data_IF_534275748355
#
_entry.id   IF_534275748355
#
_cell.length_a   1.000
_cell.length_b   1.000
_cell.length_c   1.000
_cell.angle_alpha   90.00
_cell.angle_beta   90.00
_cell.angle_gamma   90.00
#
_symmetry.space_group_name_H-M   'P 1'
#
loop_
_entity.id
_entity.type
_entity.pdbx_description
1 polymer ?
#
# COMPACT_ATOMS: atom_id res chain seq x y z
N UNK A 1 -13.88 7.63 14.83
CA UNK A 1 -14.02 7.26 13.23
C UNK A 1 -12.76 7.18 12.19
N UNK A 2 -13.16 5.65 12.56
CA UNK A 2 -11.69 5.23 11.57
C UNK A 2 -12.07 4.58 10.17
N UNK A 3 -11.31 5.23 9.47
CA UNK A 3 -11.74 4.82 8.07
C UNK A 3 -11.05 4.00 7.55
N UNK A 4 -12.29 2.80 6.76
CA UNK A 4 -12.18 1.48 6.42
C UNK A 4 -10.38 1.28 5.62
N UNK A 5 -9.90 1.98 5.33
CA UNK A 5 -8.80 2.16 4.75
C UNK A 5 -7.05 1.64 5.37
N UNK A 6 -6.86 1.12 6.45
CA UNK A 6 -6.18 0.57 7.12
C UNK A 6 -5.84 -1.07 7.53
N UNK A 7 -6.19 -1.79 6.05
CA UNK A 7 -6.21 -2.64 6.71
C UNK A 7 -4.96 -3.47 6.94
N UNK A 8 -3.64 -4.41 7.72
CA UNK A 8 -2.32 -5.02 7.34
C UNK A 8 -1.79 -5.18 6.26
N UNK A 9 -2.64 -5.85 5.18
CA UNK A 9 -2.39 -5.75 3.88
C UNK A 9 -2.29 -4.86 2.72
N UNK A 10 -2.77 -3.79 3.22
CA UNK A 10 -2.26 -2.91 2.26
C UNK A 10 -1.21 -1.95 2.75
N UNK A 11 -0.79 -1.91 4.09
CA UNK A 11 0.59 -1.59 4.81
C UNK A 11 1.37 -2.27 3.68
N UNK A 12 1.42 -3.62 3.74
CA UNK A 12 2.71 -4.91 3.26
C UNK A 12 2.64 -4.29 1.87
N UNK A 13 1.73 -4.29 1.63
CA UNK A 13 1.05 -4.33 -0.50
C UNK A 13 1.92 -2.41 -0.11
N UNK A 14 1.92 -1.52 -0.01
CA UNK A 14 2.24 -0.42 -0.05
C UNK A 14 4.32 -0.39 0.32
N UNK A 15 4.52 -1.27 1.36
CA UNK A 15 5.57 -1.25 1.81
C UNK A 15 6.86 -2.03 0.48
N UNK A 16 6.26 -3.11 0.42
CA UNK A 16 6.94 -3.80 -0.73
C UNK A 16 6.58 -2.90 -2.48
N UNK A 17 5.88 -2.80 -2.82
CA UNK A 17 5.87 -1.18 -4.10
C UNK A 17 6.77 -0.19 -3.70
N UNK A 18 6.89 0.07 -2.16
CA UNK A 18 7.84 1.33 -2.02
C UNK A 18 9.43 0.29 -2.43
N UNK A 19 9.30 -0.49 -1.38
CA UNK A 19 11.07 -0.89 -1.93
C UNK A 19 11.11 -1.64 -2.95
N UNK A 20 10.61 -2.18 -3.95
CA UNK A 20 11.03 -2.15 -5.39
C UNK A 20 10.74 -1.13 -6.17
N UNK A 21 10.46 -0.36 -5.83
CA UNK A 21 10.48 1.41 -6.93
C UNK A 21 11.99 1.80 -6.15
N UNK A 22 12.00 1.86 -4.74
CA UNK A 22 13.62 1.99 -4.27
C UNK A 22 15.03 1.08 -4.89
N UNK A 23 14.84 -0.53 -5.02
CA UNK A 23 15.66 -1.01 -5.73
C UNK A 23 15.62 -0.80 -7.32
N UNK A 24 14.07 -0.29 -8.23
CA UNK A 24 14.66 -0.10 -9.40
C UNK A 24 15.41 0.92 -9.62
N UNK A 25 15.08 2.50 -9.28
CA UNK A 25 15.80 3.32 -8.63
C UNK A 25 16.91 3.69 -8.64
N UNK A 26 17.23 2.65 -7.48
CA UNK A 26 18.90 2.47 -7.37
C UNK A 26 19.64 1.85 -8.63
N UNK A 27 19.22 0.93 -9.11
CA UNK A 27 19.87 -0.18 -10.39
C UNK A 27 19.88 0.59 -11.41
N UNK A 28 19.01 1.29 -11.91
CA UNK A 28 19.23 2.54 -12.59
C UNK A 28 19.34 3.51 -12.75
N UNK A 29 20.14 4.24 -11.41
CA UNK A 29 20.67 5.06 -11.47
C UNK A 29 22.05 5.26 -11.51
N UNK A 30 22.40 4.10 -10.86
CA UNK A 30 23.92 3.24 -10.70
C UNK A 30 24.29 3.23 -12.36
N UNK A 31 24.10 2.42 -13.42
CA UNK A 31 23.90 2.70 -14.21
C UNK A 31 24.13 3.19 -15.33
N UNK A 32 23.29 4.67 -15.12
CA UNK A 32 23.20 5.82 -15.41
C UNK A 32 24.24 6.39 -14.58
N UNK A 33 24.74 6.22 -13.65
CA UNK A 33 26.19 6.93 -12.73
C UNK A 33 27.39 6.12 -13.48
N UNK A 34 27.64 5.18 -13.55
CA UNK A 34 28.54 4.21 -13.99
C UNK A 34 28.84 4.29 -15.83
N UNK A 35 27.83 5.04 -16.45
CA UNK A 35 28.04 4.96 -17.56
C UNK A 35 28.34 6.12 -17.64
N UNK A 36 28.20 7.38 -16.94
CA UNK A 36 28.84 8.86 -17.12
C UNK A 36 30.52 8.52 -16.16
N UNK A 37 30.48 8.04 -15.25
CA UNK A 37 31.83 8.20 -14.59
C UNK A 37 32.51 6.63 -14.37
N UNK A 38 32.61 6.14 -15.55
CA UNK A 38 33.28 4.70 -15.23
C UNK A 38 34.33 4.48 -14.32
N UNK A 39 34.72 3.42 -13.69
CA UNK A 39 35.71 3.05 -12.88
C UNK A 39 36.46 2.23 -13.75
N UNK A 40 38.00 2.43 -13.22
CA UNK A 40 38.93 1.89 -14.50
C UNK A 40 38.36 0.70 -14.75
N UNK A 41 38.40 0.14 -16.41
CA UNK A 41 38.07 -1.58 -16.85
C UNK A 41 37.01 -1.18 -16.98
N UNK A 42 35.89 -0.91 -16.37
CA UNK A 42 34.43 -0.56 -16.76
C UNK A 42 34.52 -0.13 -18.32
N UNK A 43 33.80 -0.97 -18.96
CA UNK A 43 33.26 -0.43 -20.33
C UNK A 43 31.65 -1.04 -20.32
N UNK A 44 30.12 -0.08 -21.07
CA UNK A 44 29.73 -0.26 -21.13
C UNK A 44 28.42 0.08 -22.62
N UNK A 45 28.33 -0.64 -23.21
CA UNK A 45 27.45 -0.43 -24.30
C UNK A 45 26.57 0.70 -24.27
N UNK A 46 26.99 1.99 -25.32
CA UNK A 46 26.17 3.06 -25.24
C UNK A 46 25.60 3.00 -26.25
N UNK A 47 25.51 1.87 -27.00
CA UNK A 47 24.49 1.82 -28.40
C UNK A 47 23.58 -0.06 -27.94
N UNK A 48 22.19 0.20 -27.91
CA UNK A 48 21.49 0.68 -28.77
C UNK A 48 20.75 2.03 -27.72
N UNK A 49 20.75 3.31 -28.13
CA UNK A 49 20.57 4.47 -27.61
C UNK A 49 19.27 4.39 -26.54
N UNK A 50 18.13 3.02 -26.93
CA UNK A 50 17.17 3.12 -26.41
C UNK A 50 17.20 2.64 -25.22
N UNK A 51 18.13 1.27 -25.26
CA UNK A 51 18.53 0.92 -24.00
C UNK A 51 18.42 2.24 -22.79
N UNK A 52 19.62 3.47 -22.73
CA UNK A 52 20.11 4.85 -21.79
C UNK A 52 18.55 4.84 -22.03
N UNK A 53 17.21 5.56 -22.86
CA UNK A 53 16.04 5.84 -22.60
C UNK A 53 14.83 5.16 -21.49
N UNK A 54 15.32 3.81 -22.03
CA UNK A 54 14.20 2.83 -21.54
C UNK A 54 15.17 3.01 -19.70
N UNK A 55 15.81 2.37 -19.31
CA UNK A 55 16.37 2.90 -18.17
C UNK A 55 16.18 3.65 -17.20
N UNK A 56 16.44 5.29 -18.24
CA UNK A 56 16.39 6.75 -17.75
C UNK A 56 14.69 6.74 -17.35
N UNK A 57 13.58 6.22 -18.62
CA UNK A 57 12.61 6.01 -18.24
C UNK A 57 11.98 5.56 -17.22
N UNK A 58 12.20 4.86 -17.04
CA UNK A 58 12.22 3.42 -15.70
C UNK A 58 12.53 4.06 -14.48
N UNK A 59 13.83 5.06 -14.40
CA UNK A 59 14.46 5.69 -13.49
C UNK A 59 13.43 6.46 -12.92
N UNK A 60 12.93 7.63 -13.93
CA UNK A 60 12.17 8.81 -13.03
C UNK A 60 10.54 8.15 -13.28
N UNK A 61 9.80 7.38 -13.86
CA UNK A 61 8.82 6.86 -13.51
C UNK A 61 8.57 6.30 -12.74
N UNK A 62 9.95 5.72 -11.37
CA UNK A 62 9.44 4.94 -10.37
C UNK A 62 9.53 5.98 -9.18
N UNK A 63 11.06 7.38 -9.52
CA UNK A 63 10.80 8.12 -8.62
C UNK A 63 9.95 8.94 -8.40
N UNK A 64 9.01 9.15 -9.35
CA UNK A 64 7.80 9.59 -9.08
C UNK A 64 6.62 8.99 -8.98
N UNK A 65 6.45 7.61 -8.87
CA UNK A 65 5.64 6.90 -8.26
C UNK A 65 5.83 6.35 -6.61
N UNK A 66 7.49 6.78 -6.40
CA UNK A 66 7.57 6.83 -4.77
C UNK A 66 6.57 7.79 -4.07
N UNK A 67 7.03 9.18 -4.71
CA UNK A 67 6.17 10.16 -3.90
C UNK A 67 4.73 10.13 -3.69
N UNK A 68 3.44 9.14 -4.22
CA UNK A 68 2.84 9.03 -3.41
C UNK A 68 2.24 7.53 -2.23
N UNK A 69 3.57 6.93 -3.11
CA UNK A 69 3.70 6.04 -1.75
C UNK A 69 4.56 6.22 -0.70
N UNK A 70 5.48 6.93 -0.34
CA UNK A 70 5.80 7.31 0.45
C UNK A 70 5.12 8.33 1.36
N UNK A 71 4.31 9.27 1.09
CA UNK A 71 3.42 9.75 1.30
C UNK A 71 1.81 9.02 2.39
N UNK A 72 1.60 7.89 1.58
CA UNK A 72 1.05 6.76 2.07
C UNK A 72 1.68 6.33 3.34
N UNK A 73 2.91 5.95 3.28
CA UNK A 73 3.54 5.23 4.31
C UNK A 73 3.91 6.05 5.08
N UNK A 74 4.03 7.48 5.74
CA UNK A 74 4.55 8.55 6.49
C UNK A 74 3.08 8.54 6.91
N UNK A 75 1.77 9.06 6.25
CA UNK A 75 0.15 8.98 6.93
C UNK A 75 0.20 7.91 7.87
N UNK A 76 0.67 6.83 7.49
CA UNK A 76 0.40 5.29 8.37
C UNK A 76 1.46 5.35 9.85
N UNK A 77 2.34 5.82 9.38
CA UNK A 77 3.73 5.61 10.42
C UNK A 77 3.64 7.17 11.69
N UNK A 78 3.18 8.03 11.05
CA UNK A 78 2.67 9.26 11.93
C UNK A 78 2.34 9.44 13.35
N UNK A 79 1.64 8.23 13.45
CA UNK A 79 1.05 8.33 15.27
C UNK A 79 2.53 7.84 15.89
N UNK A 80 2.97 6.88 15.45
CA UNK A 80 4.18 5.89 15.93
C UNK A 80 5.30 7.31 16.15
N UNK A 81 5.00 7.94 15.06
CA UNK A 81 6.46 9.32 15.96
C UNK A 81 6.03 9.78 17.21
N UNK A 82 4.55 9.98 17.46
CA UNK A 82 4.07 11.37 18.14
C UNK A 82 3.97 10.52 19.37
N UNK A 83 4.57 9.14 19.93
CA UNK A 83 4.24 8.30 20.85
C UNK A 83 5.12 8.93 22.42
N UNK A 84 4.72 8.98 23.25
CA UNK A 84 5.21 9.17 24.50
C UNK A 84 5.15 7.84 25.47
N UNK A 85 6.75 7.59 26.19
CA UNK A 85 7.47 8.41 25.91
C UNK A 85 8.46 8.21 24.47
N UNK A 86 9.00 8.82 24.59
CA UNK A 86 9.68 9.34 22.91
C UNK A 86 10.70 8.29 23.08
N UNK A 87 11.49 8.12 23.98
CA UNK A 87 12.71 7.07 24.00
C UNK A 87 12.20 6.35 25.27
N UNK A 88 12.61 5.05 24.98
CA UNK A 88 12.54 3.69 25.96
C UNK A 88 13.88 3.19 26.48
N UNK A 89 14.58 3.53 25.34
CA UNK A 89 15.74 2.76 25.57
C UNK A 89 17.22 3.16 24.33
N UNK A 90 18.54 3.31 24.68
CA UNK A 90 19.46 3.03 23.86
C UNK A 90 18.50 2.74 22.30
N UNK A 91 18.32 1.27 22.91
CA UNK A 91 17.87 0.24 21.66
C UNK A 91 16.88 1.19 20.83
N UNK A 92 16.14 1.26 21.65
CA UNK A 92 14.99 2.06 20.98
C UNK A 92 15.45 3.61 20.24
N UNK A 93 16.14 4.47 20.32
CA UNK A 93 16.78 5.48 20.52
C UNK A 93 17.15 5.15 18.88
N UNK A 94 18.11 4.08 18.72
CA UNK A 94 19.06 3.53 17.89
C UNK A 94 17.81 2.85 16.32
N UNK A 95 16.70 2.25 16.74
CA UNK A 95 15.65 1.90 16.30
C UNK A 95 14.96 3.12 15.06
N UNK A 96 14.76 4.28 15.89
CA UNK A 96 14.09 5.57 15.39
C UNK A 96 15.00 6.24 14.57
N UNK A 97 16.40 6.13 15.05
CA UNK A 97 17.38 7.28 14.09
C UNK A 97 17.51 6.32 12.89
N UNK A 98 17.47 5.27 12.76
CA UNK A 98 17.69 4.39 11.49
C UNK A 98 16.46 4.77 10.58
N UNK A 99 15.15 5.11 11.41
CA UNK A 99 14.11 4.97 10.76
C UNK A 99 14.14 6.92 10.21
N UNK A 100 14.64 7.74 11.01
CA UNK A 100 14.75 9.11 10.29
C UNK A 100 15.52 8.98 9.29
N UNK A 101 16.82 8.65 9.55
CA UNK A 101 17.96 8.34 8.29
C UNK A 101 16.97 8.06 7.01
N UNK A 102 16.44 6.82 7.06
CA UNK A 102 16.07 6.16 6.01
C UNK A 102 14.85 7.20 5.06
N UNK A 103 13.95 8.11 6.44
CA UNK A 103 13.23 8.70 5.98
C UNK A 103 13.55 10.09 5.04
N UNK A 104 14.64 10.58 5.89
CA UNK A 104 15.31 11.97 5.24
C UNK A 104 15.86 11.79 4.00
N UNK A 105 16.72 10.57 3.77
CA UNK A 105 17.78 9.89 2.59
C UNK A 105 16.44 9.99 1.50
N UNK A 106 15.23 9.41 1.89
CA UNK A 106 13.89 8.87 0.84
C UNK A 106 13.57 10.34 -0.02
N UNK A 107 13.55 11.33 1.26
CA UNK A 107 12.71 12.52 1.16
C UNK A 107 13.61 13.55 0.13
N UNK A 108 15.28 13.37 0.69
CA UNK A 108 16.03 14.54 -0.11
C UNK A 108 16.61 13.64 -1.68
N UNK A 109 16.25 12.33 -1.94
CA UNK A 109 16.84 11.69 -3.16
C UNK A 109 15.58 12.07 -4.18
N UNK A 110 14.28 11.53 -3.58
CA UNK A 110 12.98 12.11 -4.54
C UNK A 110 12.68 13.54 -4.56
N UNK A 111 12.91 14.51 -4.25
CA UNK A 111 13.14 15.95 -3.94
C UNK A 111 14.60 16.44 -4.91
N UNK A 112 15.25 15.92 -5.21
CA UNK A 112 16.42 16.39 -5.83
C UNK A 112 16.24 15.68 -6.94
N UNK A 113 15.77 14.80 -7.41
CA UNK A 113 15.95 13.65 -8.24
C UNK A 113 14.70 14.33 -9.11
N UNK A 114 13.44 14.98 -8.69
CA UNK A 114 12.50 15.33 -9.24
C UNK A 114 12.65 16.97 -9.69
N UNK A 115 13.71 17.51 -8.91
CA UNK A 115 14.21 18.81 -9.54
C UNK A 115 14.78 19.20 -10.17
N UNK A 116 15.61 17.69 -10.81
CA UNK A 116 16.47 17.24 -11.93
C UNK A 116 16.05 17.41 -12.60
N UNK A 117 14.53 16.76 -12.92
CA UNK A 117 13.73 16.76 -13.79
C UNK A 117 13.66 18.34 -14.34
N UNK A 118 13.28 19.15 -13.84
CA UNK A 118 13.14 20.42 -14.12
C UNK A 118 14.40 21.43 -13.96
N UNK A 119 15.56 20.61 -14.29
CA UNK A 119 16.72 21.26 -14.32
C UNK A 119 16.90 22.35 -13.50
N UNK A 120 15.98 22.50 -12.20
CA UNK A 120 16.33 23.56 -11.29
C UNK A 120 17.47 22.92 -9.97
N UNK A 121 18.14 23.81 -9.77
CA UNK A 121 19.28 23.58 -8.64
C UNK A 121 19.51 24.24 -7.66
N UNK A 122 18.68 24.39 -6.57
CA UNK A 122 18.43 25.37 -5.46
C UNK A 122 19.77 25.55 -4.55
N UNK A 123 20.71 24.37 -5.00
CA UNK A 123 21.86 23.78 -4.25
C UNK A 123 23.42 24.04 -5.02
N UNK A 124 24.69 24.12 -4.06
CA UNK A 124 25.56 24.37 -4.52
C UNK A 124 26.76 23.30 -4.81
N UNK A 125 25.58 21.91 -4.48
CA UNK A 125 26.62 20.74 -4.64
C UNK A 125 26.25 19.97 -6.09
N UNK A 126 27.50 19.06 -6.61
CA UNK A 126 27.17 18.53 -8.09
C UNK A 126 26.21 17.57 -7.79
N UNK A 127 25.13 17.72 -8.18
CA UNK A 127 24.12 17.11 -8.24
C UNK A 127 24.16 15.41 -8.40
N UNK A 128 24.83 14.93 -9.45
CA UNK A 128 25.15 13.65 -10.04
C UNK A 128 25.89 12.71 -9.09
N UNK A 129 26.79 13.32 -8.55
CA UNK A 129 27.87 13.00 -7.20
C UNK A 129 27.10 12.76 -5.78
N UNK A 130 26.27 13.78 -5.54
CA UNK A 130 25.94 13.86 -4.26
C UNK A 130 24.08 12.81 -3.98
N UNK A 131 23.83 12.95 -5.08
CA UNK A 131 22.25 11.96 -5.16
C UNK A 131 23.04 10.61 -5.65
N UNK A 132 24.28 10.21 -5.75
CA UNK A 132 24.62 8.47 -6.56
C UNK A 132 25.31 8.22 -4.98
N UNK A 133 25.68 9.16 -4.05
CA UNK A 133 26.59 9.00 -2.78
C UNK A 133 24.99 8.87 -1.72
N UNK A 134 24.29 9.66 -2.20
CA UNK A 134 22.91 9.35 -0.72
C UNK A 134 22.10 8.15 -1.52
N UNK A 135 21.76 7.49 -2.38
CA UNK A 135 21.26 6.54 -3.10
C UNK A 135 22.08 5.49 -2.35
N UNK A 136 23.38 5.17 -2.13
CA UNK A 136 24.04 4.37 -0.87
C UNK A 136 23.46 4.38 0.27
N UNK A 137 23.04 5.13 1.26
CA UNK A 137 22.75 5.79 2.00
C UNK A 137 20.98 5.30 1.97
N UNK A 138 20.28 5.68 1.16
CA UNK A 138 18.93 5.10 0.95
C UNK A 138 18.62 3.90 1.03
N UNK A 139 19.59 2.87 0.58
CA UNK A 139 19.80 1.31 0.35
C UNK A 139 20.14 0.77 1.75
N UNK A 140 21.46 1.27 2.11
CA UNK A 140 21.74 0.69 3.35
C UNK A 140 21.09 1.34 4.25
N UNK A 141 20.24 2.20 4.94
CA UNK A 141 19.33 2.39 5.44
C UNK A 141 17.94 1.57 5.75
N UNK A 142 17.30 1.44 4.38
CA UNK A 142 16.54 0.76 4.12
C UNK A 142 16.23 -0.81 4.54
N UNK A 143 17.80 -1.25 3.48
CA UNK A 143 18.37 -2.80 4.12
C UNK A 143 18.33 -2.90 5.75
N UNK A 144 19.01 -2.13 6.67
CA UNK A 144 18.97 -1.57 8.16
C UNK A 144 17.54 -1.97 8.96
N UNK A 145 16.36 -1.20 8.41
CA UNK A 145 15.47 -0.91 8.57
C UNK A 145 14.63 -2.45 8.26
N UNK A 146 15.12 -3.00 6.89
CA UNK A 146 14.19 -4.39 7.18
C UNK A 146 14.91 -5.54 7.86
N UNK A 147 16.19 -5.61 7.91
CA UNK A 147 17.03 -6.72 8.67
C UNK A 147 16.29 -6.13 10.39
N UNK A 148 16.37 -4.91 11.06
CA UNK A 148 15.70 -4.36 12.20
C UNK A 148 14.67 -5.39 12.19
N UNK A 149 13.33 -5.01 11.25
CA UNK A 149 12.08 -5.92 11.19
C UNK A 149 11.90 -6.79 10.56
N UNK A 150 12.97 -7.90 10.73
CA UNK A 150 13.19 -9.16 9.96
C UNK A 150 12.45 -10.01 11.01
N UNK A 151 12.69 -10.30 12.38
CA UNK A 151 12.00 -10.44 13.36
C UNK A 151 11.02 -10.72 13.03
N UNK A 152 10.04 -9.28 13.05
CA UNK A 152 8.48 -8.75 13.03
C UNK A 152 8.54 -9.24 11.94
N UNK A 153 8.77 -9.57 10.73
CA UNK A 153 8.34 -9.71 9.27
C UNK A 153 8.53 -10.69 9.24
N UNK A 154 9.02 -11.92 9.68
CA UNK A 154 9.44 -13.50 9.68
C UNK A 154 8.44 -14.19 11.04
N UNK A 155 7.76 -13.43 11.98
CA UNK A 155 6.72 -13.84 12.43
C UNK A 155 5.48 -14.18 11.85
N UNK A 156 5.28 -13.47 10.95
CA UNK A 156 4.08 -12.75 10.78
C UNK A 156 4.45 -12.90 8.63
N UNK A 157 5.38 -13.88 8.75
CA UNK A 157 5.54 -14.27 6.85
C UNK A 157 4.87 -15.13 6.61
N UNK A 158 4.00 -15.65 7.68
CA UNK A 158 2.65 -16.99 6.34
C UNK A 158 1.44 -16.10 6.89
N UNK A 159 0.45 -15.95 6.05
CA UNK A 159 -0.60 -15.13 5.78
C UNK A 159 -1.50 -15.96 7.32
N UNK A 160 -1.78 -17.59 7.18
CA UNK A 160 -2.04 -18.05 8.39
C UNK A 160 -1.78 -17.78 10.11
N UNK A 161 -0.33 -17.08 9.92
CA UNK A 161 0.21 -16.96 11.35
C UNK A 161 -0.28 -15.54 11.54
N UNK A 162 -1.00 -14.49 10.83
CA UNK A 162 -1.80 -13.22 11.09
C UNK A 162 -2.51 -13.43 11.05
N UNK A 163 -3.57 -14.25 10.48
CA UNK A 163 -4.94 -13.86 10.44
C UNK A 163 -5.99 -15.34 12.44
N UNK A 164 -6.52 -15.16 12.41
CA UNK A 164 -6.91 -16.04 13.06
C UNK A 164 -7.91 -16.92 12.57
N UNK A 165 -8.91 -17.88 12.87
CA UNK A 165 -9.82 -18.64 11.87
C UNK A 165 -10.93 -17.78 11.35
N UNK A 166 -10.95 -16.72 11.82
CA UNK A 166 -12.09 -15.82 12.09
C UNK A 166 -11.64 -14.12 10.60
N UNK A 167 -10.45 -14.48 10.20
CA UNK A 167 -9.82 -13.40 9.33
C UNK A 167 -9.42 -12.18 10.54
N UNK A 168 -9.21 -11.93 11.61
CA UNK A 168 -8.73 -10.95 12.61
C UNK A 168 -6.94 -10.81 12.79
N UNK A 169 -6.76 -9.91 12.14
CA UNK A 169 -4.96 -9.83 12.72
C UNK A 169 -5.36 -10.05 14.07
N UNK A 170 -4.09 -10.97 14.09
CA UNK A 170 -3.73 -11.42 15.57
C UNK A 170 -2.35 -10.68 15.70
N UNK A 171 -2.85 -9.27 16.21
CA UNK A 171 -1.35 -8.58 16.73
C UNK A 171 -0.92 -8.93 18.14
N UNK A 172 0.14 -9.66 18.01
CA UNK A 172 1.34 -10.02 19.26
C UNK A 172 2.04 -9.01 19.60
N UNK A 173 1.95 -9.12 20.90
CA UNK A 173 2.28 -7.97 22.31
C UNK A 173 3.72 -7.89 22.05
N UNK A 174 4.49 -9.15 21.70
CA UNK A 174 6.02 -9.32 21.99
C UNK A 174 6.99 -8.40 20.96
N UNK A 175 6.17 -8.32 19.77
CA UNK A 175 6.63 -7.99 18.55
C UNK A 175 6.41 -6.58 18.55
N UNK A 176 5.69 -5.65 19.14
CA UNK A 176 5.94 -4.38 18.63
C UNK A 176 5.71 -4.00 17.15
N UNK A 177 4.13 -4.55 16.76
CA UNK A 177 3.19 -3.89 16.24
C UNK A 177 2.96 -2.66 15.63
N UNK A 178 3.46 -1.44 14.67
CA UNK A 178 2.84 -0.61 14.07
C UNK A 178 1.48 -0.22 14.08
N UNK A 179 0.55 -1.27 13.68
CA UNK A 179 -0.28 -1.99 12.57
C UNK A 179 -1.43 -1.38 13.97
N UNK A 180 -0.93 -1.57 15.33
CA UNK A 180 -2.29 -1.04 16.28
C UNK A 180 -1.46 0.29 17.08
N UNK A 181 -2.49 1.08 17.46
CA UNK A 181 -2.56 2.16 18.87
C UNK A 181 -1.69 1.31 19.98
N UNK A 182 -0.97 1.79 20.56
CA UNK A 182 -0.92 1.31 22.08
C UNK A 182 -2.30 1.68 23.06
N UNK A 183 -3.02 0.12 23.22
CA UNK A 183 -4.60 0.60 24.20
C UNK A 183 -5.96 0.17 23.65
N UNK A 184 -5.57 -0.53 22.33
CA UNK A 184 -6.29 -1.16 22.39
C UNK A 184 -5.78 -3.37 22.28
N UNK A 185 -4.97 -3.30 23.31
CA UNK A 185 -3.79 -4.20 23.33
C UNK A 185 -4.83 -4.85 24.40
N UNK A 186 -5.36 -4.23 25.71
CA UNK A 186 -6.19 -5.04 26.76
C UNK A 186 -6.94 -5.80 26.09
N UNK A 187 -7.06 -6.82 26.54
CA UNK A 187 -8.17 -8.28 26.10
C UNK A 187 -9.49 -7.45 26.15
N UNK A 188 -9.91 -7.85 24.88
CA UNK A 188 -11.51 -7.71 24.53
C UNK A 188 -12.41 -8.79 25.36
N UNK A 189 -12.39 -9.02 26.41
CA UNK A 189 -13.43 -9.47 26.86
C UNK A 189 -14.70 -9.67 26.36
N UNK A 190 -15.54 -10.02 26.32
CA UNK A 190 -16.23 -10.96 24.88
C UNK A 190 -17.47 -9.59 25.35
N UNK A 191 -17.20 -9.06 24.50
CA UNK A 191 -18.52 -8.12 24.01
C UNK A 191 -19.10 -9.09 23.17
N UNK A 192 -20.51 -9.27 22.90
CA UNK A 192 -21.43 -9.80 22.47
C UNK A 192 -21.72 -9.13 21.58
N UNK A 193 -20.90 -9.02 20.47
CA UNK A 193 -20.88 -8.31 19.00
C UNK A 193 -22.77 -8.33 18.18
N UNK A 194 -23.58 -7.86 19.13
CA UNK A 194 -24.89 -7.51 17.80
C UNK A 194 -24.47 -6.94 16.72
N UNK A 195 -24.69 -7.37 15.46
CA UNK A 195 -24.77 -7.01 13.99
C UNK A 195 -23.63 -5.55 13.77
N UNK A 196 -22.52 -6.36 13.58
CA UNK A 196 -22.09 -5.12 12.77
C UNK A 196 -22.04 -5.53 11.28
N UNK A 197 -22.41 -4.63 11.02
CA UNK A 197 -23.25 -4.16 9.89
C UNK A 197 -22.29 -3.72 9.09
N UNK A 198 -21.88 -4.85 7.55
CA UNK A 198 -20.38 -4.31 6.73
C UNK A 198 -21.01 -2.91 6.05
N UNK A 199 -20.26 -2.37 6.76
CA UNK A 199 -19.86 -0.84 5.58
C UNK A 199 -19.22 -1.05 4.80
N UNK A 200 -20.24 -1.67 2.88
CA UNK A 200 -19.57 -1.15 1.97
C UNK A 200 -18.65 -0.54 1.40
N UNK A 201 -17.13 -0.68 1.58
CA UNK A 201 -16.38 -0.01 0.78
C UNK A 201 -16.57 0.70 -0.06
N UNK A 202 -17.61 2.03 -0.73
CA UNK A 202 -17.23 2.25 -2.09
C UNK A 202 -15.99 2.65 -2.86
N UNK A 203 -15.91 1.74 -3.55
CA UNK A 203 -15.04 1.58 -4.31
C UNK A 203 -15.21 2.47 -6.02
N UNK A 204 -14.50 3.58 -6.35
CA UNK A 204 -14.96 3.77 -7.90
C UNK A 204 -14.61 3.13 -8.34
N UNK A 205 -15.60 3.54 -10.02
CA UNK A 205 -15.50 1.97 -10.42
C UNK A 205 -14.27 2.42 -11.82
N UNK A 206 -13.94 1.17 -12.88
CA UNK A 206 -12.86 1.65 -13.62
C UNK A 206 -11.42 0.54 -12.97
N UNK A 207 -10.13 1.10 -13.50
CA UNK A 207 -8.96 0.58 -13.00
C UNK A 207 -8.61 1.44 -11.96
N UNK A 208 -9.18 2.14 -11.80
CA UNK A 208 -8.34 2.85 -10.07
C UNK A 208 -9.74 2.09 -8.91
N UNK A 209 -10.34 1.62 -9.16
CA UNK A 209 -11.20 0.76 -8.36
C UNK A 209 -10.73 -0.67 -7.93
N UNK A 210 -9.90 -0.86 -9.45
CA UNK A 210 -9.89 -2.33 -9.48
C UNK A 210 -8.05 -2.24 -8.65
N UNK A 211 -7.38 -1.72 -8.58
CA UNK A 211 -6.07 -1.28 -8.27
C UNK A 211 -6.13 -0.96 -6.34
N UNK A 212 -7.69 -0.22 -6.32
CA UNK A 212 -7.74 0.25 -4.44
C UNK A 212 -8.30 -1.31 -4.11
N UNK A 213 -9.63 -1.64 -4.61
CA UNK A 213 -9.97 -3.29 -4.34
C UNK A 213 -8.79 -4.36 -4.29
N UNK A 214 -7.91 -4.50 -4.96
CA UNK A 214 -6.91 -5.12 -5.38
C UNK A 214 -5.54 -5.08 -3.73
N UNK A 215 -5.42 -3.87 -3.79
CA UNK A 215 -4.37 -3.35 -2.79
C UNK A 215 -5.90 -3.77 -1.13
N UNK A 216 -6.58 -3.48 -1.02
CA UNK A 216 -7.58 -3.57 0.31
C UNK A 216 -7.30 -5.31 0.69
N UNK A 217 -7.85 -6.08 -0.74
CA UNK A 217 -8.29 -7.58 -0.67
C UNK A 217 -9.32 -7.74 -0.15
N UNK A 218 -10.07 -6.80 -0.92
CA UNK A 218 -11.66 -6.71 -0.59
C UNK A 218 -11.98 -8.32 -1.64
N UNK A 219 -12.98 -9.33 -1.07
CA UNK A 219 -13.26 -10.50 -1.55
C UNK A 219 -13.86 -9.98 -3.21
N UNK A 220 -13.94 -10.71 -4.41
CA UNK A 220 -14.51 -10.71 -5.33
C UNK A 220 -15.41 -10.91 -5.31
N UNK A 221 -17.22 -10.23 -5.48
CA UNK A 221 -18.14 -9.85 -5.30
C UNK A 221 -18.27 -11.79 -6.46
N UNK A 222 -19.10 -12.22 -5.51
CA UNK A 222 -18.79 -13.66 -6.63
C UNK A 222 -20.46 -13.39 -7.37
N UNK A 223 -20.21 -13.99 -9.04
CA UNK A 223 -20.80 -13.92 -9.51
C UNK A 223 -22.52 -14.59 -8.52
N UNK A 224 -23.54 -13.99 -9.31
CA UNK A 224 -24.80 -14.52 -8.24
C UNK A 224 -25.02 -16.11 -8.76
N UNK A 225 -24.70 -17.00 -7.16
CA UNK A 225 -24.81 -18.58 -7.82
C UNK A 225 -26.25 -18.49 -8.57
N UNK A 226 -26.07 -19.46 -10.11
CA UNK A 226 -26.89 -19.49 -10.54
C UNK A 226 -28.57 -20.48 -9.70
N UNK A 227 -28.27 -21.00 -8.56
CA UNK A 227 -29.52 -21.32 -7.94
C UNK A 227 -30.08 -20.36 -7.47
N UNK A 228 -29.47 -18.82 -6.79
CA UNK A 228 -30.41 -17.72 -6.99
C UNK A 228 -31.58 -17.17 -8.16
N UNK A 229 -31.05 -17.42 -9.54
CA UNK A 229 -31.75 -17.19 -10.51
C UNK A 229 -32.90 -17.88 -10.74
N UNK A 230 -32.70 -19.45 -10.44
CA UNK A 230 -33.56 -20.67 -10.61
C UNK A 230 -34.62 -20.67 -9.64
N UNK A 231 -34.36 -19.85 -8.43
CA UNK A 231 -35.11 -19.49 -7.34
C UNK A 231 -36.07 -18.86 -7.76
N UNK A 232 -35.60 -17.75 -8.36
CA UNK A 232 -37.02 -16.02 -8.62
C UNK A 232 -37.79 -16.40 -10.15
N UNK A 233 -37.36 -17.58 -11.11
CA UNK A 233 -37.73 -17.66 -11.87
C UNK A 233 -38.87 -18.74 -11.53
N UNK A 234 -38.99 -19.88 -10.58
CA UNK A 234 -39.81 -20.74 -9.99
C UNK A 234 -41.20 -19.60 -9.32
N UNK A 235 -40.14 -18.85 -9.06
CA UNK A 235 -41.70 -17.78 -7.87
C UNK A 235 -42.46 -17.13 -9.11
N UNK A 236 -41.92 -16.49 -10.14
CA UNK A 236 -42.68 -15.97 -11.14
C UNK A 236 -43.73 -17.13 -11.73
N UNK A 237 -43.56 -18.55 -11.80
CA UNK A 237 -44.01 -19.17 -12.60
C UNK A 237 -45.73 -19.82 -11.96
N UNK A 238 -45.49 -19.64 -10.40
CA UNK A 238 -46.38 -20.23 -9.05
C UNK A 238 -47.38 -18.78 -9.08
N UNK A 239 -47.37 -17.81 -9.83
CA UNK A 239 -48.56 -17.33 -9.88
C UNK A 239 -49.78 -17.58 -10.94
N UNK A 240 -51.04 -17.95 -10.12
CA UNK A 240 -51.90 -18.61 -11.26
C UNK A 240 -52.59 -17.45 -11.37
N UNK A 241 -53.58 -17.24 -12.73
CA UNK A 241 -54.17 -16.33 -13.33
C UNK A 241 -55.30 -16.17 -12.41
N UNK A 242 -56.21 -15.15 -12.47
CA UNK A 242 -57.48 -14.68 -12.04
C UNK A 242 -57.98 -13.92 -13.20
N UNK A 243 -58.38 -14.46 -14.43
CA UNK A 243 -59.06 -14.74 -14.98
C UNK A 243 -60.34 -14.94 -14.82
N UNK A 244 -61.71 -14.31 -14.62
CA UNK A 244 -62.96 -14.12 -15.36
C UNK A 244 -64.17 -13.88 -13.99
N UNK A 245 -65.54 -13.89 -14.97
CA UNK A 245 -66.47 -13.71 -14.04
C UNK A 245 -66.69 -12.08 -13.74
N UNK A 246 -67.65 -11.59 -14.10
CA UNK A 246 -68.64 -11.64 -14.83
C UNK A 246 -69.80 -10.74 -15.05
N UNK A 247 -70.15 -9.86 -15.98
CA UNK A 247 -71.44 -9.47 -16.18
C UNK A 247 -71.95 -8.60 -15.26
N UNK A 248 -72.20 -7.32 -15.95
CA UNK A 248 -74.06 -6.07 -15.83
C UNK A 248 -74.28 -5.81 -14.75
N UNK A 249 -74.68 -4.60 -15.09
CA UNK A 249 -75.75 -4.04 -15.40
C UNK A 249 -75.51 -2.15 -15.25
N UNK A 250 -76.37 -1.11 -16.28
CA UNK A 250 -76.62 -0.24 -16.24
C UNK A 250 -76.68 1.10 -15.52
N UNK A 251 -76.04 2.42 -15.93
CA UNK A 251 -76.75 3.18 -16.72
C UNK A 251 -77.06 4.09 -15.92
N UNK A 252 -77.31 5.50 -16.31
CA UNK A 252 -77.76 6.78 -16.03
C UNK A 252 -76.79 7.98 -14.79
N UNK A 253 -76.30 8.83 -16.47
CA UNK A 253 -76.24 9.94 -15.94
C UNK A 253 -77.60 10.54 -15.86
N UNK A 254 -78.20 12.55 -15.74
CA UNK A 254 -77.15 13.03 -14.96
C UNK A 254 -77.15 13.44 -13.49
#
# INVERSE_FOLDING_TARGET
MASPNRNARSAVVLGRLLGLAFVVCFGTGLYSYFLQQPLPGMRFATRPAQLYQFTQGLHITAGIAIIPLLLAKLNVVMPALVQTPPVRGVVHLLERLSIAVFVAAAIVQVVTGLLNTYQWYPWPFPFKQVHNALAYVLIGSLALHIGVKLRVISRYWRARDSYDEHGRFVADPTVGSELLPPGQEAPLAAVPSADAVPVAASYPRGLTGRVLRWVDGAPRSAAPAPAAAAAAARVAESRPDRQDAGHAARAVSP
#
